data_IF_150398884334
#
_entry.id   IF_150398884334
#
_cell.length_a   1.000
_cell.length_b   1.000
_cell.length_c   1.000
_cell.angle_alpha   90.00
_cell.angle_beta   90.00
_cell.angle_gamma   90.00
#
_symmetry.space_group_name_H-M   'P 1'
#
loop_
_entity.id
_entity.type
_entity.pdbx_description
1 polymer ?
#
# COMPACT_ATOMS: atom_id res chain seq x y z
N UNK A 1 15.06 -12.64 9.07
CA UNK A 1 15.14 -11.61 8.31
C UNK A 1 14.19 -10.60 7.90
N UNK A 2 14.50 -9.49 7.37
CA UNK A 2 13.35 -8.74 7.20
C UNK A 2 12.95 -9.77 6.00
N UNK A 3 11.11 -9.47 5.76
CA UNK A 3 10.68 -9.69 4.75
C UNK A 3 10.15 -8.43 4.17
N UNK A 4 10.44 -8.45 2.53
CA UNK A 4 10.26 -7.64 1.72
C UNK A 4 8.86 -7.56 1.02
N UNK A 5 7.85 -6.89 0.99
CA UNK A 5 6.78 -7.09 0.44
C UNK A 5 6.89 -5.91 -0.53
N UNK A 6 6.21 -6.01 -1.54
CA UNK A 6 5.80 -5.38 -3.20
C UNK A 6 4.10 -5.39 -2.96
N UNK A 7 3.52 -3.78 -3.18
CA UNK A 7 2.20 -3.62 -2.93
C UNK A 7 1.71 -3.04 -4.20
N UNK A 8 1.31 -3.40 -5.20
CA UNK A 8 0.50 -2.47 -6.19
C UNK A 8 -0.69 -2.11 -5.91
N UNK A 9 -1.27 -1.28 -5.78
CA UNK A 9 -2.58 -0.75 -6.06
C UNK A 9 -3.10 0.21 -6.85
N UNK A 10 -4.05 -0.03 -7.43
CA UNK A 10 -4.65 1.11 -8.27
C UNK A 10 -5.42 1.89 -7.91
N UNK A 11 -4.95 3.65 -8.01
CA UNK A 11 -5.36 4.87 -7.20
C UNK A 11 -5.95 5.21 -8.46
N UNK A 12 -7.65 5.99 -7.97
CA UNK A 12 -8.39 6.97 -8.86
C UNK A 12 -7.34 7.95 -8.71
N UNK A 13 -7.55 8.28 -7.74
CA UNK A 13 -6.16 9.94 -7.60
C UNK A 13 -4.93 9.85 -6.85
N UNK A 14 -4.39 10.83 -6.38
CA UNK A 14 -3.12 11.33 -5.63
C UNK A 14 -3.71 11.12 -4.01
N UNK A 15 -4.92 10.97 -3.77
CA UNK A 15 -5.45 11.17 -2.24
C UNK A 15 -5.44 9.53 -2.32
N UNK A 16 -5.89 8.86 -2.66
CA UNK A 16 -5.93 7.18 -2.36
C UNK A 16 -4.13 6.58 -2.08
N UNK A 17 -3.62 7.32 -2.84
CA UNK A 17 -2.05 6.94 -3.01
C UNK A 17 -1.96 7.75 -1.31
N UNK A 18 -1.88 9.01 -0.84
CA UNK A 18 -1.55 9.25 0.79
C UNK A 18 -2.35 8.41 1.73
N UNK A 19 -3.72 8.64 1.49
CA UNK A 19 -4.31 7.04 2.68
C UNK A 19 -3.42 5.79 2.61
N UNK A 20 -2.79 5.59 1.79
CA UNK A 20 -2.38 4.10 1.75
C UNK A 20 -0.67 4.29 2.13
N UNK A 21 -0.79 5.66 2.14
CA UNK A 21 0.86 5.66 2.44
C UNK A 21 0.64 5.71 4.01
N UNK A 22 -0.34 6.47 4.37
CA UNK A 22 -0.92 6.78 5.97
C UNK A 22 -0.85 5.48 6.66
N UNK A 23 -2.01 4.19 6.14
CA UNK A 23 -2.84 3.30 6.68
C UNK A 23 -0.64 2.53 6.72
N UNK A 24 -0.13 2.37 5.70
CA UNK A 24 0.98 1.79 5.98
C UNK A 24 1.96 1.96 6.96
N UNK A 25 2.39 3.83 7.30
CA UNK A 25 2.44 4.23 8.32
C UNK A 25 2.21 3.61 9.97
N UNK A 26 0.93 3.64 9.87
CA UNK A 26 -0.18 3.46 10.83
C UNK A 26 0.15 1.55 11.23
N UNK A 27 0.76 0.96 10.47
CA UNK A 27 0.72 -0.36 10.56
C UNK A 27 2.77 -0.61 10.58
N UNK A 28 3.26 -0.22 11.05
CA UNK A 28 4.58 0.33 11.76
C UNK A 28 5.70 -0.10 10.62
N UNK A 29 5.66 -0.57 9.15
CA UNK A 29 6.08 -1.19 8.87
C UNK A 29 6.76 0.01 7.48
N UNK A 30 8.07 -0.48 7.33
CA UNK A 30 9.11 0.73 6.69
C UNK A 30 8.53 0.82 5.41
N UNK A 31 8.49 1.98 4.79
CA UNK A 31 8.68 2.16 2.97
C UNK A 31 9.48 2.42 2.95
N UNK A 32 10.23 1.34 2.00
CA UNK A 32 11.74 1.44 1.71
C UNK A 32 11.43 2.07 0.06
N UNK A 33 10.70 1.98 -0.67
CA UNK A 33 9.89 2.68 -1.69
C UNK A 33 8.62 3.21 -2.28
N UNK A 34 7.68 3.85 -2.81
CA UNK A 34 6.85 4.87 -3.29
C UNK A 34 7.29 5.31 -4.41
N UNK A 35 6.31 4.59 -5.44
CA UNK A 35 5.97 5.21 -7.13
C UNK A 35 4.38 5.27 -7.17
N UNK A 36 4.07 6.33 -7.85
CA UNK A 36 3.30 6.90 -8.19
C UNK A 36 3.26 7.19 -9.96
N UNK A 37 2.47 6.10 -10.70
CA UNK A 37 2.90 6.27 -12.08
C UNK A 37 1.53 5.92 -12.53
N UNK A 38 1.35 6.56 -14.05
CA UNK A 38 0.57 5.94 -15.01
C UNK A 38 0.30 4.61 -15.70
N UNK A 39 0.12 3.66 -15.98
CA UNK A 39 -0.18 2.71 -16.73
C UNK A 39 -1.11 2.27 -17.29
N UNK A 40 -1.46 2.53 -18.62
CA UNK A 40 -2.97 2.48 -19.28
C UNK A 40 -3.81 3.35 -19.26
N UNK A 41 -3.49 4.57 -18.62
CA UNK A 41 -4.38 5.76 -18.91
C UNK A 41 -4.66 5.67 -17.20
N UNK A 42 -4.45 4.85 -16.41
CA UNK A 42 -4.56 4.33 -15.00
C UNK A 42 -3.78 4.97 -14.20
N UNK A 43 -4.33 5.60 -13.03
CA UNK A 43 -3.51 5.73 -12.04
C UNK A 43 -2.88 4.56 -11.08
N UNK A 44 -1.40 4.08 -10.78
CA UNK A 44 -1.14 3.09 -10.38
C UNK A 44 0.09 3.67 -9.12
N UNK A 45 -0.35 3.05 -7.45
CA UNK A 45 0.84 3.20 -6.41
C UNK A 45 1.53 1.98 -6.88
N UNK A 46 3.00 2.04 -6.58
CA UNK A 46 3.34 0.72 -6.10
C UNK A 46 4.69 1.24 -4.72
N UNK A 47 4.53 0.55 -3.92
CA UNK A 47 4.64 0.38 -2.84
C UNK A 47 6.00 -0.49 -2.55
N UNK A 48 6.94 -0.51 -1.92
CA UNK A 48 8.25 -1.77 -1.57
C UNK A 48 7.83 -1.11 -0.02
N UNK A 49 7.61 -2.50 0.57
CA UNK A 49 7.64 -2.11 2.38
C UNK A 49 8.68 -2.70 3.03
N UNK A 50 9.24 -2.99 3.92
CA UNK A 50 9.27 -4.14 4.88
C UNK A 50 9.23 -4.11 6.34
N UNK A 51 9.04 -5.37 6.72
CA UNK A 51 8.13 -5.79 7.63
C UNK A 51 8.95 -7.05 8.44
N UNK A 52 9.24 -6.09 9.37
CA UNK A 52 9.80 -6.92 10.63
C UNK A 52 9.39 -8.54 10.69
N UNK A 53 10.09 -9.56 10.90
CA UNK A 53 9.98 -10.85 11.26
C UNK A 53 8.93 -11.28 11.98
N UNK A 54 8.01 -12.12 11.65
CA UNK A 54 6.60 -12.16 12.12
C UNK A 54 5.28 -11.13 11.67
N UNK A 55 5.43 -10.38 10.62
CA UNK A 55 4.15 -9.92 10.45
C UNK A 55 3.50 -10.42 8.95
N UNK A 56 2.40 -11.13 8.91
CA UNK A 56 1.97 -11.89 8.20
C UNK A 56 1.61 -10.65 6.93
N UNK A 57 1.33 -11.47 5.88
CA UNK A 57 0.75 -10.68 4.74
C UNK A 57 -0.18 -10.43 4.71
N UNK A 58 -1.67 -10.58 5.51
CA UNK A 58 -2.74 -10.38 5.65
C UNK A 58 -2.79 -9.18 6.43
N UNK A 59 -1.96 -9.57 7.81
CA UNK A 59 -1.91 -7.90 8.25
C UNK A 59 -1.95 -6.53 7.76
N UNK A 60 -0.70 -6.53 6.57
CA UNK A 60 -0.56 -5.78 5.48
C UNK A 60 -1.75 -5.03 4.10
N UNK A 61 -2.54 -6.22 3.88
CA UNK A 61 -3.56 -6.42 3.13
C UNK A 61 -4.79 -6.15 3.70
N UNK A 62 -4.97 -6.41 4.63
CA UNK A 62 -6.58 -6.19 5.19
C UNK A 62 -6.77 -4.58 5.52
N UNK A 63 -6.27 -3.97 5.98
CA UNK A 63 -5.87 -2.65 6.16
C UNK A 63 -6.33 -1.93 4.56
N UNK A 64 -5.32 -2.14 3.83
CA UNK A 64 -5.53 -1.79 2.56
C UNK A 64 -6.91 -2.26 1.79
N UNK A 65 -7.36 -3.51 1.92
CA UNK A 65 -8.60 -3.89 1.52
C UNK A 65 -9.85 -2.82 1.96
N UNK A 66 -9.41 -2.68 3.12
CA UNK A 66 -10.88 -2.09 4.27
C UNK A 66 -10.60 -0.36 3.54
N UNK A 67 -9.52 0.46 3.22
CA UNK A 67 -9.73 1.29 2.46
C UNK A 67 -10.09 1.69 0.95
N UNK A 68 -10.04 0.46 0.26
CA UNK A 68 -10.43 0.19 -1.23
C UNK A 68 -11.60 0.02 -1.13
N UNK A 69 -12.19 -0.47 -0.06
CA UNK A 69 -13.78 -0.99 0.16
C UNK A 69 -14.92 0.21 0.42
N UNK A 70 -14.01 0.88 1.47
CA UNK A 70 -14.72 2.55 1.82
C UNK A 70 -14.80 3.24 0.96
N UNK A 71 -13.78 3.40 -0.03
CA UNK A 71 -13.93 4.20 -1.42
C UNK A 71 -14.64 3.86 -2.73
N UNK A 72 -14.96 2.29 -2.66
CA UNK A 72 -16.26 1.91 -4.06
C UNK A 72 -17.57 1.77 -3.38
N UNK A 73 -17.81 1.75 -2.43
CA UNK A 73 -18.88 2.03 -1.55
C UNK A 73 -20.19 2.91 -1.78
#
# INVERSE_FOLDING_TARGET
>A
MPDHLLIEMMCEDYEVFLEMAHVLKGLEVSILKGVLEHRSDKLWARVVVEASGGFSQTQILCPLMHLLHRRFS
#
